data_IF_939499030446
#
_entry.id   IF_939499030446
#
_cell.length_a   1.000
_cell.length_b   1.000
_cell.length_c   1.000
_cell.angle_alpha   90.00
_cell.angle_beta   90.00
_cell.angle_gamma   90.00
#
_symmetry.space_group_name_H-M   'P 1'
#
loop_
_entity.id
_entity.type
_entity.pdbx_description
1 polymer ?
#
# COMPACT_ATOMS: atom_id res chain seq x y z
N UNK A 1 -14.48 0.83 -1.92
CA UNK A 1 -13.28 0.87 -1.74
C UNK A 1 -12.32 1.73 -2.93
N UNK A 2 -11.13 2.27 -2.28
CA UNK A 2 -10.63 3.02 -2.90
C UNK A 2 -8.98 2.90 -2.86
N UNK A 3 -8.38 2.73 -4.43
CA UNK A 3 -7.00 1.94 -4.26
C UNK A 3 -6.12 3.32 -4.66
N UNK A 4 -5.52 2.87 -4.23
CA UNK A 4 -4.24 3.87 -4.30
C UNK A 4 -2.54 3.03 -4.65
N UNK A 5 -2.14 3.39 -5.63
CA UNK A 5 -0.55 2.50 -6.18
C UNK A 5 0.43 3.22 -5.58
N UNK A 6 1.26 3.12 -4.64
CA UNK A 6 2.86 3.75 -4.70
C UNK A 6 3.43 3.30 -5.13
N UNK A 7 4.32 3.07 -6.12
CA UNK A 7 5.32 2.61 -6.70
C UNK A 7 6.70 2.91 -7.44
N UNK A 8 7.54 1.95 -6.52
CA UNK A 8 9.20 2.25 -6.95
C UNK A 8 10.09 1.58 -8.21
N UNK A 9 9.42 1.98 -9.38
CA UNK A 9 10.28 1.40 -10.25
C UNK A 9 11.64 1.56 -10.51
N UNK A 10 12.79 0.65 -10.96
CA UNK A 10 14.17 1.29 -11.11
C UNK A 10 14.42 1.74 -12.51
N UNK A 11 13.61 1.15 -13.51
CA UNK A 11 14.37 1.29 -14.74
C UNK A 11 13.01 2.50 -15.58
N UNK A 12 11.72 2.78 -14.65
CA UNK A 12 10.92 3.86 -15.25
C UNK A 12 11.01 5.10 -14.89
N UNK A 13 11.16 6.09 -15.78
CA UNK A 13 11.69 7.20 -14.60
C UNK A 13 9.99 7.94 -14.17
N UNK A 14 10.41 8.97 -13.19
CA UNK A 14 9.81 9.70 -12.49
C UNK A 14 10.18 10.80 -12.37
N UNK A 15 9.31 11.67 -12.00
CA UNK A 15 9.38 13.31 -11.32
C UNK A 15 9.98 13.15 -10.44
N UNK A 16 10.60 14.19 -10.21
CA UNK A 16 11.40 14.25 -8.40
C UNK A 16 10.37 14.80 -7.52
N UNK A 17 9.08 15.39 -7.61
CA UNK A 17 8.43 15.46 -6.86
C UNK A 17 7.39 13.89 -6.44
N UNK A 18 7.00 13.10 -7.99
CA UNK A 18 6.65 12.29 -7.60
C UNK A 18 7.73 10.97 -6.59
N UNK A 19 8.74 11.21 -7.03
CA UNK A 19 9.79 10.45 -5.98
C UNK A 19 10.20 10.92 -4.20
N UNK A 20 9.89 12.07 -4.49
CA UNK A 20 9.82 12.55 -3.31
C UNK A 20 9.05 12.44 -2.19
N UNK A 21 7.13 12.36 -2.86
CA UNK A 21 6.07 11.81 -2.49
C UNK A 21 5.88 10.50 -1.70
N UNK A 22 6.91 9.76 -3.02
CA UNK A 22 6.47 7.94 -2.71
C UNK A 22 7.56 7.91 -1.42
N UNK A 23 8.75 8.45 -1.25
CA UNK A 23 9.32 8.22 -0.10
C UNK A 23 8.81 8.59 1.03
N UNK A 24 8.39 10.02 1.27
CA UNK A 24 7.53 10.45 2.50
C UNK A 24 6.63 9.40 3.10
N UNK A 25 5.79 8.91 2.09
CA UNK A 25 4.94 7.88 2.63
C UNK A 25 5.43 6.67 3.30
N UNK A 26 6.92 6.03 2.44
CA UNK A 26 7.16 4.92 2.82
C UNK A 26 8.27 5.20 4.11
N UNK A 27 8.76 6.63 4.19
CA UNK A 27 9.43 6.65 5.78
C UNK A 27 8.20 6.84 6.94
N UNK A 28 7.00 7.58 6.34
CA UNK A 28 5.81 7.92 7.71
C UNK A 28 5.53 6.36 8.00
N UNK A 29 4.84 5.61 7.16
CA UNK A 29 4.38 3.93 7.43
C UNK A 29 5.60 3.14 8.00
N UNK A 30 6.82 3.20 7.68
CA UNK A 30 7.87 2.49 8.14
C UNK A 30 8.38 1.11 6.99
N UNK A 31 7.62 1.44 5.90
CA UNK A 31 8.18 0.59 5.23
C UNK A 31 9.71 0.28 5.00
N UNK A 32 9.45 -1.20 5.24
CA UNK A 32 10.76 -1.87 4.77
C UNK A 32 10.94 -2.95 3.30
N UNK A 33 9.94 -3.16 2.83
CA UNK A 33 9.80 -3.97 2.08
C UNK A 33 8.43 -4.06 1.02
N UNK A 34 8.29 -4.78 -0.02
CA UNK A 34 7.26 -5.16 -1.68
C UNK A 34 7.14 -6.42 -1.26
N UNK A 35 6.02 -6.66 -1.62
CA UNK A 35 4.90 -5.53 -1.40
C UNK A 35 4.35 -5.05 0.09
N UNK A 36 4.24 -4.18 0.37
CA UNK A 36 3.22 -4.01 1.78
C UNK A 36 2.27 -2.95 1.45
N UNK A 37 0.86 -3.57 2.12
CA UNK A 37 -0.62 -2.83 1.96
C UNK A 37 -0.78 -2.33 2.97
N UNK A 38 -1.43 -0.97 3.05
CA UNK A 38 -1.65 -0.53 4.41
C UNK A 38 -3.66 -0.51 4.12
N UNK A 39 -4.12 -0.95 5.04
CA UNK A 39 -5.52 -0.42 4.82
C UNK A 39 -5.91 0.59 6.49
N UNK A 40 -6.91 1.16 5.59
CA UNK A 40 -7.19 2.28 6.04
C UNK A 40 -8.53 2.73 6.36
N UNK A 41 -9.06 3.21 7.01
CA UNK A 41 -10.76 3.66 7.54
C UNK A 41 -10.59 4.90 6.30
N UNK A 42 -11.97 5.02 6.41
CA UNK A 42 -12.74 6.38 6.14
C UNK A 42 -11.94 7.88 6.78
N UNK A 43 -11.45 7.86 7.82
CA UNK A 43 -10.88 9.05 8.68
C UNK A 43 -9.10 9.14 8.05
N UNK A 44 -8.77 8.08 7.55
CA UNK A 44 -7.20 7.84 7.28
C UNK A 44 -6.79 7.29 7.94
N UNK A 45 -7.45 6.47 9.13
CA UNK A 45 -6.66 5.75 10.33
C UNK A 45 -5.99 4.31 10.22
N UNK A 46 -5.00 3.83 10.55
CA UNK A 46 -4.09 2.19 9.61
C UNK A 46 -5.07 1.59 10.72
N UNK A 47 -6.25 0.00 10.07
CA UNK A 47 -6.11 -0.52 10.44
C UNK A 47 -5.31 -1.85 10.44
N UNK A 48 -4.59 -2.23 9.46
CA UNK A 48 -3.91 -2.91 9.11
C UNK A 48 -3.05 -2.77 8.30
N UNK A 49 -1.75 -3.31 8.82
CA UNK A 49 -0.12 -3.61 7.53
C UNK A 49 0.00 -4.57 7.18
N UNK A 50 -0.44 -5.10 5.64
CA UNK A 50 -0.41 -6.31 5.42
C UNK A 50 0.64 -6.60 3.98
N UNK A 51 0.71 -7.80 3.63
CA UNK A 51 1.28 -7.69 2.40
C UNK A 51 0.45 -8.66 1.11
N UNK A 52 1.25 -9.62 0.65
CA UNK A 52 0.95 -10.95 -0.24
C UNK A 52 0.02 -11.80 0.77
N UNK A 53 -0.92 -12.53 0.27
CA UNK A 53 -2.28 -13.34 0.89
C UNK A 53 -2.19 -14.93 -0.32
N UNK A 54 -1.87 -15.82 -0.02
CA UNK A 54 -2.16 -16.78 -0.98
C UNK A 54 -3.63 -17.14 -0.80
N UNK A 55 -3.76 -17.63 -2.11
CA UNK A 55 -5.38 -18.38 -2.78
C UNK A 55 -6.11 -16.82 -3.34
N UNK A 56 -5.16 -16.48 -3.97
CA UNK A 56 -6.07 -15.37 -5.57
C UNK A 56 -6.87 -14.24 -4.40
N UNK A 57 -7.38 -13.57 -5.87
CA UNK A 57 -7.87 -12.56 -5.57
C UNK A 57 -8.78 -12.24 -4.63
N UNK A 58 -10.10 -13.08 -5.18
CA UNK A 58 -10.91 -13.47 -4.36
C UNK A 58 -10.89 -13.44 -2.52
N UNK A 59 -10.02 -14.05 -2.88
CA UNK A 59 -10.02 -14.48 -0.95
C UNK A 59 -9.14 -13.02 -0.07
N UNK A 60 -8.18 -12.24 -1.59
CA UNK A 60 -7.65 -11.43 -0.92
C UNK A 60 -8.36 -9.88 -0.59
N UNK A 61 -10.14 -10.11 -1.32
CA UNK A 61 -10.86 -8.42 -1.05
C UNK A 61 -11.08 -9.63 -0.14
N UNK A 62 -11.85 -10.59 0.30
CA UNK A 62 -12.24 -11.10 1.83
C UNK A 62 -11.31 -10.82 2.62
N UNK A 63 -10.59 -10.94 2.77
CA UNK A 63 -9.52 -10.92 4.01
C UNK A 63 -9.54 -9.16 4.28
N UNK A 64 -9.36 -8.31 3.16
CA UNK A 64 -9.32 -6.93 2.85
C UNK A 64 -10.85 -6.48 3.55
N UNK A 65 -12.07 -7.25 3.20
CA UNK A 65 -13.42 -6.83 4.25
C UNK A 65 -13.62 -7.01 5.75
N UNK A 66 -12.63 -8.19 5.88
CA UNK A 66 -12.97 -8.60 7.68
C UNK A 66 -12.48 -7.17 7.94
N UNK A 67 -11.69 -6.52 7.56
CA UNK A 67 -11.12 -5.30 8.57
C UNK A 67 -12.64 -4.03 8.17
N UNK A 68 -13.25 -4.19 9.79
CA UNK A 68 -14.41 -3.60 9.91
C UNK A 68 -14.28 -1.97 10.74
#
# INVERSE_FOLDING_TARGET
MVLVKIDFPRSVPQSNETKMYNQTLAQKYGIQGFPTILIMDNAGNLLAKTGYQPGGAANYVNYIQSFR
#
